data_IF_910413181700
#
_entry.id   IF_910413181700
#
_cell.length_a   1.000
_cell.length_b   1.000
_cell.length_c   1.000
_cell.angle_alpha   90.00
_cell.angle_beta   90.00
_cell.angle_gamma   90.00
#
_symmetry.space_group_name_H-M   'P 1'
#
loop_
_entity.id
_entity.type
_entity.pdbx_description
1 polymer ?
#
# COMPACT_ATOMS: atom_id res chain seq x y z
N UNK A 1 1.20 14.35 -19.03
CA UNK A 1 2.05 15.01 -17.45
C UNK A 1 3.22 13.89 -16.65
N UNK A 2 4.62 13.47 -16.69
CA UNK A 2 4.67 13.06 -15.87
C UNK A 2 5.08 13.71 -14.51
N UNK A 3 3.99 13.44 -13.31
CA UNK A 3 3.68 13.98 -11.73
C UNK A 3 4.92 13.37 -11.02
N UNK A 4 6.28 13.13 -11.70
CA UNK A 4 7.31 12.62 -10.64
C UNK A 4 7.94 13.67 -10.01
N UNK A 5 7.00 14.07 -9.40
CA UNK A 5 7.75 15.57 -8.07
C UNK A 5 8.58 14.38 -7.50
N UNK A 6 10.01 15.32 -7.27
CA UNK A 6 11.51 14.73 -6.48
C UNK A 6 11.25 14.91 -5.03
N UNK A 7 10.95 13.04 -4.93
CA UNK A 7 10.76 13.07 -2.97
C UNK A 7 11.87 13.87 -2.49
N UNK A 8 10.87 14.44 -1.62
CA UNK A 8 12.18 15.45 -0.46
C UNK A 8 12.47 14.39 0.87
N UNK A 9 13.96 15.00 1.62
CA UNK A 9 14.30 14.01 2.46
C UNK A 9 13.79 13.85 3.52
N UNK A 10 12.83 14.67 3.53
CA UNK A 10 11.75 14.36 5.09
C UNK A 10 10.54 12.90 4.51
N UNK A 11 10.25 12.98 3.03
CA UNK A 11 9.74 11.79 2.82
C UNK A 11 10.32 10.63 3.12
N UNK A 12 11.13 10.91 2.12
CA UNK A 12 12.20 9.25 2.51
C UNK A 12 12.73 9.32 3.63
N UNK A 13 12.56 9.75 4.67
CA UNK A 13 12.75 9.45 6.08
C UNK A 13 11.44 8.59 6.88
N UNK A 14 10.58 9.03 6.52
CA UNK A 14 9.52 8.40 6.90
C UNK A 14 8.86 8.84 7.94
N UNK A 15 8.55 8.39 9.37
CA UNK A 15 8.22 9.08 10.64
C UNK A 15 9.28 9.87 11.27
N UNK A 16 10.61 9.66 10.33
CA UNK A 16 11.72 10.12 10.87
C UNK A 16 11.56 12.10 10.26
N UNK A 17 10.95 11.95 9.17
CA UNK A 17 10.72 12.69 8.38
C UNK A 17 9.62 14.03 9.28
N UNK A 18 8.68 13.31 10.09
CA UNK A 18 7.13 13.92 10.65
C UNK A 18 8.14 13.84 12.04
N UNK A 19 8.78 13.35 12.51
CA UNK A 19 9.11 13.42 14.17
C UNK A 19 10.05 14.02 14.39
N UNK A 20 11.21 14.18 13.44
CA UNK A 20 12.61 15.14 13.47
C UNK A 20 13.50 14.06 14.23
N UNK A 21 13.30 12.96 15.07
CA UNK A 21 14.13 11.90 15.95
C UNK A 21 14.40 11.61 14.67
N UNK A 22 16.35 10.95 14.68
CA UNK A 22 16.65 9.83 14.06
C UNK A 22 16.45 8.82 14.29
N UNK A 23 16.10 8.30 15.23
CA UNK A 23 15.61 7.06 15.66
C UNK A 23 14.23 6.52 15.01
N UNK A 24 13.62 7.42 14.28
CA UNK A 24 12.45 7.09 13.77
C UNK A 24 12.73 7.27 12.12
N UNK A 25 13.89 7.23 11.74
CA UNK A 25 14.37 7.74 10.24
C UNK A 25 13.99 6.44 9.72
N UNK A 26 13.72 6.64 8.42
CA UNK A 26 13.32 5.21 7.66
C UNK A 26 12.52 4.06 7.88
N UNK A 27 11.25 4.45 9.53
CA UNK A 27 10.06 4.03 9.62
C UNK A 27 8.84 4.04 8.86
N UNK A 28 8.31 3.52 8.53
CA UNK A 28 7.07 3.67 8.05
C UNK A 28 5.74 2.65 8.59
N UNK A 29 4.55 3.29 8.18
CA UNK A 29 3.36 2.39 8.99
C UNK A 29 3.57 0.97 8.64
N UNK A 30 3.08 -0.44 8.81
CA UNK A 30 2.98 -1.38 8.72
C UNK A 30 1.72 -1.38 7.65
N UNK A 31 1.57 -1.81 6.20
CA UNK A 31 0.00 -1.42 5.59
C UNK A 31 -0.20 -2.92 6.02
N UNK A 32 -2.03 -2.99 5.65
CA UNK A 32 -2.54 -3.59 6.00
C UNK A 32 -2.55 -4.55 4.50
N UNK A 33 -2.79 -6.28 4.58
CA UNK A 33 -2.71 -7.20 4.07
C UNK A 33 -3.76 -7.64 3.33
N UNK A 34 -5.35 -7.50 3.32
CA UNK A 34 -6.03 -7.48 2.80
C UNK A 34 -6.33 -6.32 1.38
N UNK A 35 -7.23 -6.90 0.59
CA UNK A 35 -7.82 -6.28 -1.01
C UNK A 35 -5.99 -6.24 -1.63
N UNK A 36 -4.97 -6.35 -1.11
CA UNK A 36 -3.48 -6.35 -2.54
C UNK A 36 -3.62 -6.83 -3.35
N UNK A 37 -4.37 -7.67 -3.93
CA UNK A 37 -4.56 -8.39 -5.41
C UNK A 37 -4.96 -7.10 -6.34
N UNK A 38 -6.04 -5.93 -6.17
CA UNK A 38 -6.28 -5.17 -7.04
C UNK A 38 -5.12 -4.10 -6.86
N UNK A 39 -4.12 -3.79 -6.48
CA UNK A 39 -3.07 -2.88 -6.11
C UNK A 39 -2.36 -2.84 -7.32
N UNK A 40 -1.60 -2.32 -7.84
CA UNK A 40 -0.46 -2.54 -9.08
C UNK A 40 0.96 -2.38 -8.68
N UNK A 41 1.10 -1.40 -7.40
CA UNK A 41 2.34 -1.47 -7.24
C UNK A 41 2.38 -1.26 -5.63
N UNK A 42 3.71 -1.91 -4.82
CA UNK A 42 4.09 -2.24 -3.50
C UNK A 42 5.32 -1.63 -3.08
N UNK A 43 4.97 -1.25 -1.85
CA UNK A 43 6.10 -0.66 -1.30
C UNK A 43 6.16 0.54 -1.38
N UNK A 44 6.95 1.13 -0.16
CA UNK A 44 6.04 2.84 -0.20
C UNK A 44 7.28 3.41 -0.96
N UNK A 45 8.08 2.91 -2.01
CA UNK A 45 8.64 3.60 -3.20
C UNK A 45 7.89 3.41 -4.03
N UNK A 46 7.07 2.87 -4.04
CA UNK A 46 6.31 2.01 -5.20
C UNK A 46 6.82 1.38 -6.14
N UNK A 47 7.94 0.69 -5.80
CA UNK A 47 9.09 0.06 -6.68
C UNK A 47 8.50 -1.48 -7.04
N UNK A 48 7.98 -2.32 -6.44
CA UNK A 48 7.35 -3.83 -6.88
C UNK A 48 5.82 -2.98 -7.44
N UNK A 49 5.96 -4.42 -8.39
CA UNK A 49 4.97 -4.32 -9.16
C UNK A 49 4.11 -5.56 -8.83
N UNK A 50 4.41 -6.38 -8.96
CA UNK A 50 3.61 -8.07 -7.95
C UNK A 50 4.01 -8.30 -6.13
N UNK A 51 3.14 -8.87 -6.14
CA UNK A 51 3.20 -9.71 -4.08
C UNK A 51 4.28 -10.32 -4.56
N UNK A 52 4.69 -11.23 -5.31
CA UNK A 52 5.89 -11.96 -5.65
C UNK A 52 6.81 -11.51 -5.03
N UNK A 53 6.81 -9.96 -5.52
CA UNK A 53 8.68 -9.30 -5.92
C UNK A 53 8.51 -9.05 -4.31
N UNK A 54 7.27 -8.42 -3.40
CA UNK A 54 7.19 -8.20 -2.10
C UNK A 54 7.79 -9.34 -1.25
N UNK A 55 7.15 -10.52 -1.30
CA UNK A 55 7.57 -11.60 -0.74
C UNK A 55 8.95 -12.39 -0.81
N UNK A 56 9.39 -11.94 -1.82
CA UNK A 56 10.74 -12.09 -2.22
C UNK A 56 11.91 -11.56 -1.55
N UNK A 57 11.46 -10.15 -2.03
CA UNK A 57 12.59 -9.07 -1.04
C UNK A 57 12.82 -9.05 0.50
N UNK A 58 11.51 -9.92 0.91
CA UNK A 58 11.36 -10.06 2.08
C UNK A 58 12.01 -11.59 3.10
N UNK A 59 11.85 -12.66 1.52
CA UNK A 59 12.90 -14.11 1.82
C UNK A 59 13.91 -13.57 1.19
N UNK A 60 14.51 -12.93 0.64
CA UNK A 60 16.29 -12.65 0.13
C UNK A 60 16.70 -11.78 1.40
N UNK A 61 15.93 -10.89 2.27
CA UNK A 61 16.40 -9.50 3.07
C UNK A 61 17.82 -9.19 1.76
N UNK A 62 17.79 -8.57 1.22
CA UNK A 62 18.77 -7.39 0.30
C UNK A 62 17.64 -6.44 0.54
N UNK A 63 18.84 -5.43 0.83
CA UNK A 63 18.06 -4.17 0.90
C UNK A 63 17.64 -3.40 -0.38
N UNK A 64 16.99 -2.64 -0.52
CA UNK A 64 16.56 -2.37 -2.32
C UNK A 64 17.27 -0.81 -2.27
N UNK A 65 17.30 0.07 -1.07
CA UNK A 65 18.21 1.29 -1.17
C UNK A 65 18.64 1.81 -0.47
N UNK A 66 20.23 1.38 -0.77
CA UNK A 66 21.22 1.73 -0.69
C UNK A 66 21.64 2.89 0.06
N UNK A 67 20.92 4.00 0.40
CA UNK A 67 20.79 5.23 0.72
C UNK A 67 20.38 4.50 2.14
N UNK A 68 19.65 3.50 2.76
CA UNK A 68 19.11 3.25 4.28
C UNK A 68 20.21 2.60 4.60
N UNK A 69 20.90 3.39 5.73
CA UNK A 69 22.34 2.57 6.58
C UNK A 69 21.48 1.16 7.31
N UNK A 70 22.50 0.27 7.22
CA UNK A 70 22.30 -1.39 7.28
C UNK A 70 21.94 -0.95 8.90
N UNK A 71 22.67 -0.17 10.04
CA UNK A 71 21.73 -0.04 11.71
C UNK A 71 20.23 0.51 11.68
N UNK A 72 19.36 0.92 10.33
CA UNK A 72 18.54 1.11 10.49
C UNK A 72 17.30 0.28 9.90
N UNK A 73 17.77 -0.90 8.83
CA UNK A 73 17.03 -2.06 8.99
C UNK A 73 16.68 -2.63 9.75
N UNK A 74 15.48 -3.22 9.82
CA UNK A 74 14.58 -4.09 11.43
C UNK A 74 15.74 -5.10 11.71
N UNK A 75 15.78 -5.32 12.49
CA UNK A 75 16.74 -7.04 13.16
C UNK A 75 16.37 -8.24 12.65
N UNK A 76 14.33 -8.23 12.05
CA UNK A 76 13.62 -9.01 11.49
C UNK A 76 13.66 -9.12 10.01
N UNK A 77 14.85 -8.45 9.64
CA UNK A 77 14.93 -8.20 8.19
C UNK A 77 15.94 -9.11 8.03
N UNK A 78 15.74 -10.47 7.96
CA UNK A 78 16.87 -11.73 7.70
C UNK A 78 16.39 -13.23 6.59
N UNK A 79 17.46 -13.53 6.29
CA UNK A 79 17.21 -14.38 4.65
C UNK A 79 16.12 -15.60 5.42
N UNK A 80 14.90 -15.56 4.67
CA UNK A 80 14.12 -16.66 4.98
C UNK A 80 14.37 -18.23 4.95
N UNK A 81 15.45 -18.23 3.68
CA UNK A 81 15.25 -19.37 3.09
C UNK A 81 14.03 -20.03 2.46
N UNK A 82 12.69 -19.41 2.15
CA UNK A 82 11.53 -20.23 1.44
C UNK A 82 12.16 -20.86 0.26
N UNK A 83 11.46 -22.31 -0.03
CA UNK A 83 11.77 -22.34 -1.04
C UNK A 83 10.71 -21.94 -2.06
N UNK A 84 10.60 -21.90 -3.75
CA UNK A 84 9.53 -22.33 -4.36
C UNK A 84 8.21 -22.10 -4.23
N UNK A 85 7.55 -23.16 -3.73
CA UNK A 85 6.50 -23.81 -3.20
C UNK A 85 5.95 -23.08 -2.21
N UNK A 86 6.92 -22.33 -0.86
CA UNK A 86 6.61 -21.99 0.12
C UNK A 86 5.81 -20.09 -0.18
N UNK A 87 6.45 -19.42 -1.23
CA UNK A 87 6.66 -18.86 -1.75
C UNK A 87 5.40 -18.54 -2.22
N UNK A 88 5.22 -19.66 -3.72
CA UNK A 88 3.71 -19.50 -4.49
C UNK A 88 2.38 -19.47 -3.23
N UNK A 89 2.83 -20.24 -2.38
CA UNK A 89 1.64 -20.88 -1.34
C UNK A 89 1.57 -19.72 -0.17
N UNK A 90 2.48 -18.10 0.00
CA UNK A 90 2.33 -16.83 0.39
C UNK A 90 1.84 -16.15 -0.70
N UNK A 91 1.88 -15.82 -1.73
CA UNK A 91 1.10 -15.43 -2.72
C UNK A 91 0.04 -15.68 -3.03
N UNK A 92 -0.10 -16.66 -2.87
CA UNK A 92 -1.52 -17.84 -3.09
C UNK A 92 -2.92 -16.67 -2.05
N UNK A 93 -2.21 -16.74 -0.62
CA UNK A 93 -3.12 -16.69 0.73
C UNK A 93 -3.10 -15.28 0.19
N UNK A 94 -1.66 -14.17 -0.10
CA UNK A 94 -2.26 -12.98 0.17
C UNK A 94 -3.14 -12.10 -1.35
N UNK A 95 -3.12 -12.89 -2.10
CA UNK A 95 -3.92 -12.78 -3.01
C UNK A 95 -5.34 -12.95 -3.28
N UNK A 96 -5.55 -14.32 -2.57
CA UNK A 96 -7.52 -14.93 -2.92
C UNK A 96 -7.72 -14.72 -1.50
N UNK A 97 -6.83 -15.23 -0.48
CA UNK A 97 -7.49 -15.61 1.09
C UNK A 97 -7.59 -14.53 1.64
N UNK A 98 -7.16 -13.51 1.52
CA UNK A 98 -7.28 -12.00 1.89
C UNK A 98 -7.46 -10.94 1.01
N UNK A 99 -8.93 -11.14 0.37
CA UNK A 99 -9.94 -10.80 -0.51
C UNK A 99 -10.80 -10.90 -0.41
N UNK A 100 -11.82 -9.51 -0.07
CA UNK A 100 -12.70 -9.74 -0.10
C UNK A 100 -13.08 -9.07 -1.92
N UNK A 101 -14.04 -9.69 -2.43
CA UNK A 101 -14.44 -9.36 -3.58
C UNK A 101 -15.97 -8.40 -3.89
N UNK A 102 -16.19 -8.15 -2.38
CA UNK A 102 -17.32 -6.88 -2.49
C UNK A 102 -17.30 -6.23 -1.52
N UNK A 103 -16.32 -5.23 -2.15
CA UNK A 103 -16.38 -3.83 -1.30
C UNK A 103 -17.42 -3.17 -1.12
N UNK A 104 -18.77 -3.35 -1.85
CA UNK A 104 -19.77 -2.49 -1.89
C UNK A 104 -20.69 -3.34 -1.22
N UNK A 105 -19.98 -4.10 -0.62
CA UNK A 105 -21.43 -5.13 0.13
C UNK A 105 -22.32 -3.83 1.50
N UNK A 106 -21.74 -2.92 1.71
CA UNK A 106 -21.86 -1.66 2.63
C UNK A 106 -22.23 -0.10 2.28
N UNK A 107 -22.14 -0.09 1.01
CA UNK A 107 -22.09 0.70 0.06
C UNK A 107 -23.83 1.45 0.15
N UNK A 108 -24.56 2.93 0.77
CA UNK A 108 -25.68 2.86 1.00
C UNK A 108 -25.99 3.33 -0.26
N UNK A 109 -27.53 2.94 -0.55
CA UNK A 109 -28.18 2.79 -1.93
C UNK A 109 -28.46 4.03 -2.33
N UNK A 110 -28.71 5.31 -0.95
CA UNK A 110 -28.89 6.48 -1.50
C UNK A 110 -28.66 7.06 -0.40
N UNK A 111 -28.21 8.56 -0.39
CA UNK A 111 -27.79 9.27 0.68
C UNK A 111 -28.71 9.49 1.46
N UNK A 112 -28.65 9.84 2.95
CA UNK A 112 -29.81 10.64 3.33
C UNK A 112 -30.13 11.87 3.27
N UNK A 113 -29.39 13.06 2.29
CA UNK A 113 -30.44 13.93 1.67
C UNK A 113 -30.81 13.82 0.64
N UNK A 114 -31.15 12.93 0.01
CA UNK A 114 -31.83 12.10 -1.25
C UNK A 114 -30.92 13.02 -2.60
N UNK A 115 -29.63 13.73 -2.57
CA UNK A 115 -28.45 14.46 -3.43
C UNK A 115 -27.64 13.24 -4.55
N UNK A 116 -27.01 13.65 -5.30
CA UNK A 116 -26.09 12.62 -6.00
C UNK A 116 -24.82 12.72 -5.55
N UNK A 117 -24.52 11.49 -5.16
CA UNK A 117 -22.92 11.59 -4.73
C UNK A 117 -22.03 11.76 -5.71
N UNK A 118 -20.63 12.37 -5.81
CA UNK A 118 -20.26 12.76 -4.69
C UNK A 118 -20.51 14.54 -4.01
N UNK A 119 -20.76 14.71 -5.20
CA UNK A 119 -20.89 16.51 -5.09
C UNK A 119 -21.88 16.90 -3.92
N UNK A 120 -23.08 16.35 -4.19
CA UNK A 120 -24.55 16.13 -3.38
C UNK A 120 -25.29 17.71 -2.93
N UNK A 121 -25.19 17.96 -4.96
CA UNK A 121 -25.91 19.37 -5.02
C UNK A 121 -26.96 19.40 -5.82
N UNK A 122 -28.06 20.60 -5.68
CA UNK A 122 -29.23 20.04 -6.81
C UNK A 122 -28.93 20.23 -8.21
N UNK A 123 -27.38 20.86 -8.68
CA UNK A 123 -27.18 20.47 -10.32
C UNK A 123 -27.09 19.42 -10.30
N UNK A 124 -26.40 19.00 -9.74
CA UNK A 124 -25.94 17.19 -9.97
C UNK A 124 -27.37 16.13 -10.04
N UNK A 125 -28.30 16.52 -9.01
CA UNK A 125 -29.50 15.79 -9.22
C UNK A 125 -30.10 15.89 -10.46
N UNK A 126 -30.50 17.01 -11.30
CA UNK A 126 -30.47 17.54 -12.45
C UNK A 126 -29.84 17.09 -13.43
N UNK A 127 -28.78 16.70 -13.28
CA UNK A 127 -27.75 16.14 -14.60
C UNK A 127 -27.84 14.47 -14.22
N UNK A 128 -27.44 13.88 -13.24
CA UNK A 128 -27.77 12.67 -12.95
C UNK A 128 -28.26 12.21 -12.47
N UNK A 129 -29.71 12.29 -12.19
CA UNK A 129 -31.04 11.51 -12.24
C UNK A 129 -31.03 10.68 -11.31
N UNK A 130 -30.43 11.25 -10.04
CA UNK A 130 -30.38 10.05 -9.06
C UNK A 130 -31.64 10.14 -7.94
N UNK A 131 -32.50 9.74 -8.21
CA UNK A 131 -33.88 10.00 -7.78
C UNK A 131 -34.50 8.37 -7.66
#
# INVERSE_FOLDING_TARGET
ESINTVVDLATKKGRGGFTGNPEDDYKFKTPQLYNLKDVNFYGHGASFESLREVVEYKNNALPENLEVPSNKLSPLFTPLNLNEDQIDKLVLFLENALYDPNLYRYVPEELPTGSCFPNADYMSVEELGCE
#
